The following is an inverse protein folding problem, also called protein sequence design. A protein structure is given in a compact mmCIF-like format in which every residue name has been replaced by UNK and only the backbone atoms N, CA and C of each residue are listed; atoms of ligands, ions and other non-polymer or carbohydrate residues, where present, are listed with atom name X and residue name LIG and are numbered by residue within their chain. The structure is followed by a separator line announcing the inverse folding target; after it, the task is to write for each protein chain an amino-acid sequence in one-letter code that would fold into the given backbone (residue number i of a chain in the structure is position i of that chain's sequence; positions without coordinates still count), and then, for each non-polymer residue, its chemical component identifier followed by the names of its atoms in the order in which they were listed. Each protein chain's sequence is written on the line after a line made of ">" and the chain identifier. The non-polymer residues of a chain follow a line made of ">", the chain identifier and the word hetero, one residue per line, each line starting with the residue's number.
data_IF_340184324010
#
_entry.id   IF_340184324010
#
_cell.length_a   1.000
_cell.length_b   1.000
_cell.length_c   1.000
_cell.angle_alpha   90.00
_cell.angle_beta   90.00
_cell.angle_gamma   90.00
#
_symmetry.space_group_name_H-M   'P 1'
#
loop_
_entity.id
_entity.type
_entity.pdbx_description
1 polymer ?
#
# COMPACT_ATOMS: atom_id res chain seq x y z
N UNK A 1 -13.92 -4.78 -7.04
CA UNK A 1 -12.65 -4.31 -6.91
C UNK A 1 -12.04 -3.85 -8.71
N UNK A 2 -12.19 -2.64 -8.66
CA UNK A 2 -12.23 -2.36 -10.00
C UNK A 2 -10.04 -1.64 -9.78
N UNK A 3 -9.17 -2.53 -10.84
CA UNK A 3 -8.05 -2.00 -10.67
C UNK A 3 -7.91 -0.60 -10.82
N UNK A 4 -7.17 0.12 -10.06
CA UNK A 4 -6.88 1.65 -10.37
C UNK A 4 -5.48 1.99 -10.21
N UNK A 5 -5.09 2.62 -11.14
CA UNK A 5 -3.56 2.85 -11.00
C UNK A 5 -2.78 3.79 -9.66
N UNK A 6 -4.04 4.49 -9.56
CA UNK A 6 -4.18 5.76 -8.16
C UNK A 6 -5.14 5.76 -7.33
N UNK A 7 -5.29 5.01 -6.21
CA UNK A 7 -6.56 5.15 -5.31
C UNK A 7 -6.86 6.25 -4.70
N UNK A 8 -7.61 7.44 -4.35
CA UNK A 8 -7.99 8.86 -4.10
C UNK A 8 -8.80 8.63 -2.40
N UNK A 9 -8.95 7.44 -2.26
CA UNK A 9 -9.18 6.89 -0.75
C UNK A 9 -7.80 7.27 0.55
N UNK A 10 -8.04 7.53 1.32
CA UNK A 10 -7.02 7.65 1.95
C UNK A 10 -7.27 6.35 2.78
N UNK A 11 -6.47 5.48 2.94
CA UNK A 11 -6.28 4.03 3.59
C UNK A 11 -4.50 4.02 4.37
N UNK A 12 -4.69 3.30 5.67
CA UNK A 12 -3.23 2.94 5.46
C UNK A 12 -2.36 1.89 5.60
N UNK A 13 -1.23 2.32 4.38
CA UNK A 13 -0.78 1.17 3.72
C UNK A 13 0.44 -0.18 5.11
N UNK A 14 0.08 0.68 6.59
CA UNK A 14 0.48 0.16 7.49
C UNK A 14 -0.36 -1.38 8.07
N UNK A 15 -1.57 -0.79 7.58
CA UNK A 15 -2.65 -2.12 8.16
C UNK A 15 -3.40 -2.66 6.96
N UNK A 16 -3.25 -3.03 5.75
CA UNK A 16 -3.09 -3.68 4.68
C UNK A 16 -3.00 -4.80 4.61
N UNK A 17 -3.65 -6.05 3.85
CA UNK A 17 -2.85 -6.80 3.59
C UNK A 17 -1.95 -7.08 2.54
N UNK A 18 -0.95 -7.55 2.16
CA UNK A 18 0.24 -7.59 1.47
C UNK A 18 -0.40 -7.97 -0.24
N UNK A 19 -1.48 -8.22 -0.40
CA UNK A 19 -2.15 -9.18 -1.84
C UNK A 19 -3.80 -8.97 -1.26
N UNK A 20 -4.37 -8.37 -2.45
CA UNK A 20 -6.30 -8.61 -2.76
C UNK A 20 -6.27 -7.50 -1.60
N UNK A 21 -6.08 -6.48 -1.49
CA UNK A 21 -6.23 -4.89 -0.34
C UNK A 21 -6.38 -4.38 -1.53
N UNK A 22 -6.63 -2.66 -1.48
CA UNK A 22 -6.53 -1.49 -1.96
C UNK A 22 -4.86 -1.37 -2.63
N UNK A 23 -5.92 -0.61 -3.74
CA UNK A 23 -4.24 -0.82 -4.77
C UNK A 23 -3.33 0.23 -3.97
N UNK A 24 -2.10 0.48 -4.33
CA UNK A 24 -1.22 1.56 -3.88
C UNK A 24 -1.84 3.07 -4.28
N UNK A 25 -1.98 4.30 -3.42
CA UNK A 25 -2.08 5.79 -3.76
C UNK A 25 -0.72 6.37 -3.88
N UNK A 26 -0.09 6.13 -2.82
CA UNK A 26 1.56 6.99 -2.39
C UNK A 26 2.44 5.90 -1.96
N UNK A 27 3.31 6.15 -3.36
CA UNK A 27 4.51 5.26 -2.95
C UNK A 27 5.35 5.74 -1.65
N UNK A 28 5.57 5.13 -1.17
CA UNK A 28 6.37 5.89 0.53
C UNK A 28 7.33 5.17 0.63
N UNK A 29 8.53 5.17 1.30
CA UNK A 29 9.96 4.23 2.02
C UNK A 29 10.01 4.79 3.28
N UNK A 30 9.35 5.94 3.68
CA UNK A 30 9.64 6.41 5.03
C UNK A 30 9.40 5.11 6.31
N UNK A 31 8.41 4.01 5.80
CA UNK A 31 7.56 3.68 7.03
C UNK A 31 6.97 2.23 5.93
N UNK A 32 7.52 1.09 6.77
CA UNK A 32 7.17 -0.63 6.11
C UNK A 32 6.67 -1.13 7.07
N UNK A 33 5.48 -1.80 6.45
CA UNK A 33 5.10 -2.94 7.56
C UNK A 33 5.87 -4.20 7.11
N UNK A 34 6.84 -4.49 6.69
CA UNK A 34 7.86 -5.46 6.83
C UNK A 34 9.10 -4.83 5.83
N UNK A 35 10.01 -5.04 6.82
CA UNK A 35 11.28 -3.98 6.76
C UNK A 35 11.68 -4.98 5.73
N UNK A 36 11.78 -6.40 5.29
CA UNK A 36 12.48 -7.46 4.74
C UNK A 36 12.80 -6.71 2.92
N UNK A 37 11.16 -5.84 2.92
CA UNK A 37 11.07 -5.68 1.18
C UNK A 37 11.62 -4.35 0.95
N UNK A 38 12.60 -3.66 1.81
CA UNK A 38 13.18 -2.42 1.46
C UNK A 38 14.52 -2.42 1.46
N UNK A 39 15.17 -3.73 2.23
CA UNK A 39 16.29 -4.50 2.22
C UNK A 39 16.93 -5.22 0.96
#
# INVERSE_FOLDING_TARGET
>A
MTYTTFNQIPNNALLEPMFLGNSVNVSRYDQQRYIAFEK
#
